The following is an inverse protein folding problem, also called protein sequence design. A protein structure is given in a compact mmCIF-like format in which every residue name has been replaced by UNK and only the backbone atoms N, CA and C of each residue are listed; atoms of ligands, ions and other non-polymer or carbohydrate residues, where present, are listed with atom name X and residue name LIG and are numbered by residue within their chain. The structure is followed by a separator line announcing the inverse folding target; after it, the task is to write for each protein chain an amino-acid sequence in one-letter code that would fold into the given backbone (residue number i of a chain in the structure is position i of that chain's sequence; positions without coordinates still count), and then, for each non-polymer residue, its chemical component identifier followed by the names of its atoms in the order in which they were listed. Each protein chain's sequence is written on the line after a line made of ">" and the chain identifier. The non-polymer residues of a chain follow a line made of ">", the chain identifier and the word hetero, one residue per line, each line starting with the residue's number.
data_IF_298238313120
#
_entry.id   IF_298238313120
#
_cell.length_a   1.000
_cell.length_b   1.000
_cell.length_c   1.000
_cell.angle_alpha   90.00
_cell.angle_beta   90.00
_cell.angle_gamma   90.00
#
_symmetry.space_group_name_H-M   'P 1'
#
loop_
_entity.id
_entity.type
_entity.pdbx_description
1 polymer ?
#
# COMPACT_ATOMS: atom_id res chain seq x y z
N UNK A 1 2.00 -11.47 22.74
CA UNK A 1 2.10 -12.17 21.34
C UNK A 1 1.48 -11.00 19.92
N UNK A 2 0.17 -10.97 20.10
CA UNK A 2 -0.70 -10.12 19.56
C UNK A 2 -0.28 -8.91 19.40
N UNK A 3 0.24 -7.70 20.08
CA UNK A 3 0.46 -6.17 19.93
C UNK A 3 1.38 -6.10 18.73
N UNK A 4 2.26 -6.81 19.05
CA UNK A 4 3.75 -7.34 17.94
C UNK A 4 3.02 -7.77 16.54
N UNK A 5 1.74 -8.37 16.45
CA UNK A 5 1.56 -9.04 15.07
C UNK A 5 0.76 -7.45 14.33
N UNK A 6 -0.08 -6.65 15.55
CA UNK A 6 -0.73 -5.39 14.93
C UNK A 6 0.45 -4.55 14.23
N UNK A 7 1.49 -4.41 15.42
CA UNK A 7 2.16 -3.41 14.90
C UNK A 7 2.98 -4.02 13.35
N UNK A 8 3.21 -5.12 13.79
CA UNK A 8 3.75 -5.89 12.34
C UNK A 8 2.93 -5.55 11.27
N UNK A 9 1.51 -5.31 11.28
CA UNK A 9 0.40 -5.72 10.20
C UNK A 9 0.97 -4.26 9.81
N UNK A 10 0.70 -3.09 10.50
CA UNK A 10 0.66 -2.03 10.45
C UNK A 10 1.59 -1.21 9.33
N UNK A 11 3.29 -1.70 9.89
CA UNK A 11 4.35 -1.05 9.26
C UNK A 11 4.30 -1.76 8.24
N UNK A 12 3.77 -3.34 7.47
CA UNK A 12 3.81 -3.86 6.66
C UNK A 12 2.82 -3.39 5.50
N UNK A 13 1.94 -3.32 5.61
CA UNK A 13 0.57 -2.73 5.44
C UNK A 13 1.13 -1.21 4.92
N UNK A 14 1.64 -0.42 5.60
CA UNK A 14 2.33 0.93 5.18
C UNK A 14 3.43 0.85 3.97
N UNK A 15 4.01 -0.37 4.07
CA UNK A 15 5.33 -0.49 3.47
C UNK A 15 4.85 -1.30 2.13
N UNK A 16 4.03 -1.59 1.84
CA UNK A 16 3.44 -2.46 0.85
C UNK A 16 2.35 -1.11 0.28
N UNK A 17 1.51 -0.42 0.72
CA UNK A 17 0.62 0.55 -0.03
C UNK A 17 1.67 1.62 -0.24
N UNK A 18 3.11 2.01 0.04
CA UNK A 18 3.78 3.07 -0.37
C UNK A 18 4.03 2.30 -1.49
N UNK A 19 4.47 1.66 -1.45
CA UNK A 19 5.20 0.89 -2.66
C UNK A 19 4.41 0.33 -4.09
N UNK A 20 3.00 0.24 -3.86
CA UNK A 20 2.39 -0.28 -4.96
C UNK A 20 1.55 1.00 -5.27
N UNK A 21 1.39 2.19 -4.61
CA UNK A 21 0.87 3.48 -4.72
C UNK A 21 2.22 4.31 -5.12
N UNK A 22 3.47 3.98 -5.38
CA UNK A 22 4.39 4.63 -6.40
C UNK A 22 4.17 3.96 -7.54
N UNK A 23 3.92 2.57 -7.58
CA UNK A 23 3.97 1.64 -8.49
C UNK A 23 3.10 1.85 -9.84
N UNK A 24 1.35 2.08 -9.05
CA UNK A 24 0.56 2.68 -10.00
C UNK A 24 0.67 4.27 -10.21
N UNK A 25 1.38 4.97 -9.59
CA UNK A 25 1.70 6.16 -10.18
C UNK A 25 2.61 6.52 -11.58
N UNK A 26 3.67 5.37 -11.27
CA UNK A 26 4.57 4.98 -12.31
C UNK A 26 3.81 4.17 -13.45
N UNK A 27 3.19 3.43 -13.27
CA UNK A 27 1.73 3.00 -14.69
C UNK A 27 1.42 4.12 -15.06
N UNK A 28 0.77 4.97 -14.78
CA UNK A 28 0.22 6.04 -14.97
C UNK A 28 1.01 7.14 -15.29
N UNK A 29 1.61 7.14 -15.90
CA UNK A 29 3.00 7.76 -16.16
C UNK A 29 4.01 8.99 -15.42
N UNK A 30 3.66 8.82 -14.13
CA UNK A 30 4.39 10.13 -12.96
C UNK A 30 5.61 10.00 -13.58
N UNK A 31 6.27 10.88 -13.44
CA UNK A 31 7.82 11.15 -13.82
C UNK A 31 8.77 11.65 -12.27
N UNK A 32 7.74 11.85 -11.37
CA UNK A 32 8.37 11.83 -9.68
C UNK A 32 8.80 11.10 -9.12
N UNK A 33 9.88 11.25 -8.21
CA UNK A 33 10.48 9.92 -7.55
C UNK A 33 10.01 9.60 -6.53
N UNK A 34 10.07 8.35 -5.97
CA UNK A 34 9.57 7.65 -4.99
C UNK A 34 9.26 8.45 -3.44
N UNK A 35 10.28 9.26 -3.40
CA UNK A 35 10.20 10.14 -2.21
C UNK A 35 9.28 11.65 -2.45
N UNK A 36 9.03 12.02 -3.56
CA UNK A 36 8.31 13.28 -3.96
C UNK A 36 6.78 12.31 -3.61
N UNK A 37 6.63 11.81 -4.39
CA UNK A 37 5.25 10.67 -4.57
C UNK A 37 4.77 10.64 -2.60
N UNK A 38 5.71 9.86 -2.36
CA UNK A 38 5.30 9.34 -0.59
C UNK A 38 5.58 10.96 -0.01
N UNK A 39 6.15 11.72 -0.06
CA UNK A 39 5.63 13.12 0.95
C UNK A 39 4.78 14.15 -0.06
N UNK A 40 4.30 14.25 -0.91
CA UNK A 40 3.38 14.63 -1.59
C UNK A 40 2.16 14.11 -0.74
N UNK A 41 2.07 12.88 -0.84
CA UNK A 41 0.80 12.18 0.01
C UNK A 41 0.75 12.32 1.47
N UNK A 42 1.98 12.76 2.29
CA UNK A 42 1.69 12.67 3.72
C UNK A 42 0.41 14.08 4.12
N UNK A 43 0.22 14.72 2.59
CA UNK A 43 -0.79 15.58 3.03
C UNK A 43 -2.22 15.25 2.60
N UNK A 44 -2.20 14.47 1.27
CA UNK A 44 -3.55 13.86 0.55
C UNK A 44 -3.56 12.22 0.97
N UNK A 45 -5.07 12.02 1.57
CA UNK A 45 -5.80 10.99 2.11
C UNK A 45 -5.69 9.81 0.97
N UNK A 46 -5.11 9.74 0.02
CA UNK A 46 -5.52 8.93 -1.11
C UNK A 46 -4.50 7.83 -1.17
N UNK A 47 -3.25 7.97 -0.73
CA UNK A 47 -2.41 6.63 -0.14
C UNK A 47 -2.79 5.34 0.96
N UNK A 48 -3.57 5.83 1.62
CA UNK A 48 -4.46 4.84 2.58
C UNK A 48 -5.22 4.16 1.84
N UNK A 49 -5.88 5.00 1.11
CA UNK A 49 -7.25 4.02 0.18
C UNK A 49 -6.90 3.03 -0.71
N UNK A 50 -5.46 3.66 -1.80
CA UNK A 50 -5.04 2.60 -2.54
C UNK A 50 -4.19 1.71 -1.43
N UNK A 51 -3.59 1.57 -0.44
CA UNK A 51 -3.08 0.47 0.15
C UNK A 51 -4.37 -0.20 0.75
N UNK A 52 -5.15 0.34 1.19
CA UNK A 52 -6.54 -0.80 1.98
C UNK A 52 -7.10 -1.77 0.46
N UNK A 53 -7.60 -0.80 -0.74
CA UNK A 53 -7.68 -1.56 -1.96
C UNK A 53 -6.92 -2.41 -2.22
N UNK A 54 -5.64 -2.29 -2.22
CA UNK A 54 -4.74 -3.27 -3.17
C UNK A 54 -4.49 -4.87 -1.83
N UNK A 55 -4.53 -4.39 -0.18
CA UNK A 55 -4.66 -5.87 0.15
C UNK A 55 -6.18 -6.49 0.46
N UNK A 56 -7.34 -5.52 -0.06
CA UNK A 56 -8.30 -6.26 -0.28
C UNK A 56 -8.05 -7.64 -1.03
N UNK A 57 -7.87 -6.70 -2.64
CA UNK A 57 -7.57 -7.45 -3.24
C UNK A 57 -6.73 -8.59 -3.33
N UNK A 58 -5.84 -8.54 -2.67
CA UNK A 58 -4.24 -9.62 -2.40
C UNK A 58 -4.92 -10.85 -1.66
N UNK A 59 -5.93 -10.39 -0.19
CA UNK A 59 -6.69 -11.46 0.78
C UNK A 59 -7.59 -12.12 -0.72
N UNK A 60 -8.23 -11.15 -0.75
CA UNK A 60 -9.26 -11.85 -1.92
C UNK A 60 -8.77 -13.24 -3.16
N UNK A 61 -7.63 -12.58 -3.84
CA UNK A 61 -6.85 -12.89 -4.39
C UNK A 61 -6.31 -14.43 -3.60
N UNK A 62 -5.48 -14.26 -2.56
CA UNK A 62 -5.09 -15.82 -1.94
C UNK A 62 -6.56 -16.90 -1.39
N UNK A 63 -7.47 -16.03 -1.23
CA UNK A 63 -8.35 -16.69 -0.46
C UNK A 63 -8.69 -17.74 -1.73
N UNK A 64 -9.20 -16.93 -3.03
CA UNK A 64 -9.42 -17.77 -4.09
C UNK A 64 -8.40 -19.07 -4.54
N UNK A 65 -7.27 -18.71 -4.00
CA UNK A 65 -6.07 -19.52 -4.72
C UNK A 65 -5.49 -20.27 -3.43
N UNK A 66 -6.01 -20.96 -2.40
CA UNK A 66 -6.17 -21.46 -1.48
C UNK A 66 -7.33 -22.06 -1.54
N UNK A 67 -8.66 -22.47 -1.72
CA UNK A 67 -9.78 -22.71 -2.44
C UNK A 67 -9.30 -23.79 -3.62
#
# INVERSE_FOLDING_TARGET
>A
MEIFEVIFQIIFTTLIGNNIYYLVRKIIGDKRSYKEIVNSEKEDGWRYGTGMFVMFAFVIFLVKCTS
#
